data_IF_889672079044
#
_entry.id   IF_889672079044
#
_cell.length_a   1.000
_cell.length_b   1.000
_cell.length_c   1.000
_cell.angle_alpha   90.00
_cell.angle_beta   90.00
_cell.angle_gamma   90.00
#
_symmetry.space_group_name_H-M   'P 1'
#
loop_
_entity.id
_entity.type
_entity.pdbx_description
1 polymer ?
#
# COMPACT_ATOMS: atom_id res chain seq x y z
N UNK A 1 23.65 -2.60 10.30
CA UNK A 1 23.06 -1.71 10.64
C UNK A 1 21.39 -1.91 11.78
N UNK A 2 21.29 -1.11 12.56
CA UNK A 2 20.33 -1.13 13.76
C UNK A 2 19.03 -0.88 13.30
N UNK A 3 18.20 -2.00 12.94
CA UNK A 3 16.19 -2.06 12.82
C UNK A 3 15.91 -0.78 13.30
N UNK A 4 14.60 -0.23 12.24
CA UNK A 4 14.24 1.14 12.91
C UNK A 4 13.16 1.38 14.04
N UNK A 5 12.74 -0.14 14.63
CA UNK A 5 12.92 -0.30 15.82
C UNK A 5 13.41 0.34 16.86
N UNK A 6 15.12 0.60 16.58
CA UNK A 6 16.34 0.53 17.37
C UNK A 6 16.48 2.54 16.76
N UNK A 7 15.88 3.08 15.72
CA UNK A 7 15.92 4.38 15.52
C UNK A 7 14.87 5.36 16.23
N UNK A 8 13.41 4.42 15.77
CA UNK A 8 12.28 4.87 16.89
C UNK A 8 12.21 5.44 18.25
N UNK A 9 13.19 3.80 18.89
CA UNK A 9 13.45 4.14 19.96
C UNK A 9 14.67 4.98 20.57
N UNK A 10 15.17 5.50 19.62
CA UNK A 10 16.53 6.19 19.77
C UNK A 10 15.90 8.06 20.20
N UNK A 11 14.65 8.35 19.29
CA UNK A 11 14.39 9.03 19.62
C UNK A 11 13.46 9.18 21.35
N UNK A 12 13.71 8.33 21.96
CA UNK A 12 12.73 8.50 23.42
C UNK A 12 13.96 8.63 24.31
N UNK A 13 13.97 9.82 24.63
CA UNK A 13 14.78 10.36 26.13
C UNK A 13 13.29 10.20 26.66
N UNK A 14 12.75 9.16 26.93
CA UNK A 14 11.37 8.59 27.84
C UNK A 14 11.21 7.42 28.48
N UNK A 15 11.62 7.33 29.61
CA UNK A 15 11.68 6.07 30.28
C UNK A 15 10.40 5.32 30.26
N UNK A 16 10.36 4.28 30.90
CA UNK A 16 9.70 2.84 31.01
C UNK A 16 7.97 3.44 30.80
N UNK A 17 7.63 4.52 31.35
CA UNK A 17 6.47 5.22 31.14
C UNK A 17 5.69 5.18 29.77
N UNK A 18 6.41 5.46 28.96
CA UNK A 18 6.03 5.73 27.31
C UNK A 18 5.76 4.19 26.71
N UNK A 19 6.02 3.07 26.59
CA UNK A 19 5.85 2.25 25.75
C UNK A 19 4.51 1.54 26.54
N UNK A 20 3.97 1.73 27.61
CA UNK A 20 3.14 1.41 28.59
C UNK A 20 1.63 2.16 27.96
N UNK A 21 2.47 3.47 27.98
CA UNK A 21 1.21 4.25 27.22
C UNK A 21 1.08 4.08 25.43
N UNK A 22 1.55 3.76 24.96
CA UNK A 22 1.25 3.69 23.36
C UNK A 22 0.62 2.27 23.52
N UNK A 23 0.94 1.32 24.61
CA UNK A 23 -0.11 -0.04 24.22
C UNK A 23 -1.61 0.41 24.83
N UNK A 24 -1.79 0.82 25.79
CA UNK A 24 -2.98 1.36 26.11
C UNK A 24 -3.45 2.27 24.70
N UNK A 25 -2.73 3.05 24.66
CA UNK A 25 -3.43 3.59 23.05
C UNK A 25 -3.76 2.61 21.86
N UNK A 26 -2.87 2.21 21.71
CA UNK A 26 -2.95 0.70 21.01
C UNK A 26 -4.53 -0.17 20.88
N UNK A 27 -4.75 -0.52 22.60
CA UNK A 27 -5.62 -1.61 23.01
C UNK A 27 -6.84 -0.30 22.58
N UNK A 28 -6.74 0.81 23.03
CA UNK A 28 -8.39 1.21 22.84
C UNK A 28 -8.45 1.98 21.37
N UNK A 29 -7.74 1.86 20.73
CA UNK A 29 -7.55 2.69 18.96
C UNK A 29 -8.35 1.13 18.16
N UNK A 30 -8.04 0.09 18.89
CA UNK A 30 -8.11 -0.75 17.57
C UNK A 30 -7.60 -1.68 16.55
N UNK A 31 -8.14 -2.02 15.51
CA UNK A 31 -7.24 -2.15 14.57
C UNK A 31 -6.85 -1.16 13.57
N UNK A 32 -5.78 -1.39 12.94
CA UNK A 32 -4.90 0.22 12.34
C UNK A 32 -5.83 -0.07 10.62
N UNK A 33 -6.33 0.63 9.84
CA UNK A 33 -6.90 0.30 8.93
C UNK A 33 -6.47 0.96 7.30
N UNK A 34 -6.42 0.35 6.65
CA UNK A 34 -5.54 0.15 5.49
C UNK A 34 -6.59 0.82 4.17
N UNK A 35 -7.04 1.01 3.21
CA UNK A 35 -7.77 0.95 2.11
C UNK A 35 -6.63 1.12 1.46
N UNK A 36 -6.15 -0.41 0.54
CA UNK A 36 -5.30 -0.32 -0.89
C UNK A 36 -6.15 -0.44 -2.03
N UNK A 37 -5.44 0.86 -3.04
CA UNK A 37 -6.26 1.45 -4.48
C UNK A 37 -5.09 0.90 -5.29
N UNK A 38 -5.65 0.78 -6.40
CA UNK A 38 -5.24 0.53 -7.69
C UNK A 38 -5.50 -0.48 -8.75
N UNK A 39 -4.73 -0.61 -9.91
CA UNK A 39 -5.26 -0.88 -11.27
C UNK A 39 -5.40 -2.88 -11.05
N UNK A 40 -6.03 -3.30 -11.99
CA UNK A 40 -5.87 -4.69 -11.75
C UNK A 40 -4.57 -5.00 -11.96
N UNK A 41 -3.79 -6.32 -11.61
CA UNK A 41 -2.82 -6.60 -11.43
C UNK A 41 -1.45 -5.39 -10.92
N UNK A 42 -1.98 -4.72 -9.82
CA UNK A 42 -1.17 -3.11 -9.93
C UNK A 42 -0.18 -4.07 -8.65
N UNK A 43 -0.05 -5.12 -8.26
CA UNK A 43 0.77 -5.47 -7.15
C UNK A 43 0.06 -5.19 -5.83
N UNK A 44 -1.06 -5.28 -5.23
CA UNK A 44 -2.35 -5.17 -4.53
C UNK A 44 -1.65 -6.09 -3.31
N UNK A 45 -1.83 -7.49 -3.63
CA UNK A 45 -2.05 -8.57 -2.52
C UNK A 45 -0.35 -9.04 -2.46
N UNK A 46 0.19 -8.93 -3.51
CA UNK A 46 1.85 -8.78 -2.87
C UNK A 46 2.03 -8.28 -1.86
N UNK A 47 1.35 -6.58 -1.97
CA UNK A 47 2.02 -6.04 -0.61
C UNK A 47 1.97 -5.96 0.60
N UNK A 48 0.48 -6.42 0.12
CA UNK A 48 -0.21 -7.14 1.72
C UNK A 48 0.50 -8.39 2.03
N UNK A 49 0.73 -9.04 1.38
CA UNK A 49 1.41 -10.26 2.00
C UNK A 49 2.67 -10.26 2.53
N UNK A 50 3.26 -9.14 1.92
CA UNK A 50 4.93 -8.29 2.39
C UNK A 50 5.10 -8.12 3.70
N UNK A 51 3.58 -6.30 3.83
CA UNK A 51 3.96 -6.33 4.72
C UNK A 51 3.35 -6.90 5.96
N UNK A 52 2.90 -8.07 5.94
CA UNK A 52 2.46 -9.03 7.13
C UNK A 52 2.77 -10.04 7.35
N UNK A 53 4.30 -9.98 6.29
CA UNK A 53 5.22 -11.38 6.64
C UNK A 53 5.00 -12.85 6.27
N UNK A 54 4.18 -12.97 5.44
CA UNK A 54 3.28 -14.10 5.11
C UNK A 54 2.98 -14.55 3.62
N UNK A 55 2.90 -15.96 3.06
CA UNK A 55 2.38 -16.30 2.09
C UNK A 55 1.23 -16.71 2.01
N UNK A 56 0.42 -16.74 3.17
CA UNK A 56 -1.22 -16.82 3.07
C UNK A 56 -1.71 -15.76 2.68
N UNK A 57 -2.94 -16.31 2.12
CA UNK A 57 -4.69 -15.53 2.18
C UNK A 57 -4.85 -15.28 3.44
N UNK A 58 -5.76 -14.11 3.83
CA UNK A 58 -6.43 -13.40 4.82
C UNK A 58 -7.56 -13.90 4.52
N UNK A 59 -8.16 -14.03 6.10
CA UNK A 59 -9.32 -14.29 6.11
C UNK A 59 -9.95 -12.61 5.91
N UNK A 60 -10.73 -13.29 5.61
CA UNK A 60 -11.96 -11.99 5.06
C UNK A 60 -13.43 -12.08 5.91
N UNK A 61 -14.01 -11.10 6.36
CA UNK A 61 -14.98 -10.66 7.35
C UNK A 61 -15.65 -9.74 6.19
N UNK A 62 -17.26 -10.11 6.32
CA UNK A 62 -18.11 -9.19 6.06
C UNK A 62 -18.63 -7.94 6.85
N UNK A 63 -19.54 -6.85 6.28
CA UNK A 63 -19.76 -5.89 7.28
C UNK A 63 -20.30 -6.28 8.43
N UNK A 64 -20.95 -7.66 8.59
CA UNK A 64 -21.34 -7.95 9.76
C UNK A 64 -20.72 -8.60 10.87
N UNK A 65 -19.38 -8.65 10.18
CA UNK A 65 -18.69 -9.52 11.17
C UNK A 65 -18.35 -11.01 10.63
N UNK A 66 -19.02 -11.54 9.81
CA UNK A 66 -19.20 -13.32 9.45
C UNK A 66 -17.84 -13.29 8.57
N UNK A 67 -17.49 -14.33 8.61
CA UNK A 67 -16.69 -14.81 7.51
C UNK A 67 -17.12 -15.52 6.01
N UNK A 68 -16.58 -15.06 5.55
CA UNK A 68 -17.13 -15.28 4.23
C UNK A 68 -15.47 -16.30 3.29
N UNK A 69 -16.38 -17.25 2.80
CA UNK A 69 -15.39 -18.61 1.94
C UNK A 69 -14.33 -17.40 1.28
N UNK A 70 -12.87 -17.84 0.91
CA UNK A 70 -12.04 -17.07 0.21
C UNK A 70 -11.69 -17.07 -0.83
N UNK A 71 -12.21 -18.30 -1.46
CA UNK A 71 -11.98 -18.85 -2.78
C UNK A 71 -11.70 -17.54 -3.82
N UNK A 72 -12.12 -16.94 -3.58
CA UNK A 72 -11.88 -15.68 -4.69
C UNK A 72 -10.16 -14.42 -4.59
N UNK A 73 -9.25 -15.02 -4.12
CA UNK A 73 -8.44 -14.77 -4.25
C UNK A 73 -7.03 -14.87 -5.37
N UNK A 74 -7.90 -16.01 -6.00
CA UNK A 74 -6.94 -16.44 -7.13
C UNK A 74 -6.51 -15.82 -8.41
N UNK A 75 -5.98 -14.95 -9.21
CA UNK A 75 -5.55 -14.48 -10.32
C UNK A 75 -6.46 -14.45 -11.66
N UNK A 76 -7.28 -15.70 -11.51
CA UNK A 76 -8.18 -16.19 -12.45
C UNK A 76 -9.68 -15.05 -12.61
N UNK A 77 -9.95 -14.66 -14.16
CA UNK A 77 -10.91 -14.15 -14.62
C UNK A 77 -12.15 -14.08 -13.60
N UNK A 78 -12.29 -15.21 -12.82
CA UNK A 78 -13.71 -15.76 -11.84
C UNK A 78 -13.51 -14.86 -10.68
N UNK A 79 -13.60 -13.12 -10.84
CA UNK A 79 -13.85 -12.42 -9.12
C UNK A 79 -14.67 -12.26 -8.98
N UNK A 80 -15.63 -13.73 -8.20
CA UNK A 80 -16.44 -13.80 -7.22
C UNK A 80 -16.49 -12.55 -6.86
N UNK A 81 -18.01 -11.50 -6.13
CA UNK A 81 -18.27 -11.13 -5.13
C UNK A 81 -17.09 -9.97 -4.32
N UNK A 82 -15.65 -9.77 -5.08
CA UNK A 82 -15.00 -8.39 -4.26
C UNK A 82 -15.68 -7.11 -3.64
N UNK A 83 -16.22 -6.82 -2.41
CA UNK A 83 -16.57 -5.87 -2.05
C UNK A 83 -15.55 -5.60 -0.85
N UNK A 84 -15.33 -4.04 -1.40
CA UNK A 84 -14.54 -3.32 -0.63
C UNK A 84 -14.49 -2.84 0.80
N UNK A 85 -16.20 -3.04 1.16
CA UNK A 85 -16.75 -3.15 2.52
C UNK A 85 -15.81 -4.28 3.63
N UNK A 86 -15.46 -5.45 2.48
CA UNK A 86 -15.01 -6.71 3.36
C UNK A 86 -13.48 -6.30 4.22
N UNK A 87 -13.53 -6.43 5.42
CA UNK A 87 -12.59 -6.54 5.81
C UNK A 87 -11.90 -7.78 6.03
N UNK A 88 -10.36 -7.73 5.48
CA UNK A 88 -8.92 -8.85 5.58
C UNK A 88 -8.50 -8.86 6.06
N UNK A 89 -7.89 -9.76 7.05
CA UNK A 89 -7.30 -10.01 8.32
C UNK A 89 -6.27 -11.15 8.04
N UNK A 90 -4.93 -10.84 8.13
CA UNK A 90 -3.70 -11.83 7.65
C UNK A 90 -3.31 -12.55 9.28
N UNK A 91 -3.55 -13.63 8.96
CA UNK A 91 -3.23 -14.05 10.82
C UNK A 91 -1.56 -14.08 11.34
N UNK A 92 -0.67 -13.54 10.51
CA UNK A 92 0.56 -13.52 10.69
C UNK A 92 0.87 -11.57 11.12
N UNK A 93 -0.35 -10.96 11.01
CA UNK A 93 -0.56 -9.66 11.42
C UNK A 93 -2.01 -9.21 12.06
N UNK A 94 -2.84 -9.57 13.25
CA UNK A 94 -4.26 -9.32 13.23
C UNK A 94 -4.27 -7.78 13.62
N UNK A 95 -3.36 -7.15 13.97
CA UNK A 95 -3.60 -6.06 14.15
C UNK A 95 -4.25 -5.37 12.72
N UNK A 96 -3.46 -5.46 11.88
CA UNK A 96 -4.42 -5.16 10.47
C UNK A 96 -5.87 -4.92 9.90
N UNK A 97 -6.30 -4.43 9.63
CA UNK A 97 -7.28 -4.69 8.66
C UNK A 97 -6.99 -3.59 7.32
N UNK A 98 -7.18 -5.16 6.08
CA UNK A 98 -7.17 -4.30 5.09
C UNK A 98 -8.42 -3.91 4.34
N UNK A 99 -8.79 -3.01 3.23
CA UNK A 99 -9.76 -3.05 2.24
C UNK A 99 -9.02 -2.85 0.71
N UNK A 100 -9.44 -3.58 -0.18
CA UNK A 100 -8.91 -3.73 -1.12
C UNK A 100 -9.99 -3.31 -2.48
N UNK A 101 -9.50 -2.48 -3.18
CA UNK A 101 -10.80 -1.96 -4.12
C UNK A 101 -10.46 -2.61 -5.08
N UNK A 102 -11.29 -3.02 -5.96
CA UNK A 102 -11.15 -4.02 -7.32
C UNK A 102 -10.23 -3.06 -8.31
N UNK A 103 -9.44 -3.77 -9.22
CA UNK A 103 -8.84 -2.97 -10.27
C UNK A 103 -9.53 -1.72 -10.82
N UNK A 104 -9.36 -0.89 -10.78
CA UNK A 104 -9.80 0.18 -11.76
C UNK A 104 -9.31 -0.16 -13.07
N UNK A 105 -10.39 -0.38 -14.13
CA UNK A 105 -10.11 -0.76 -15.23
C UNK A 105 -10.59 0.29 -16.15
N UNK A 106 -9.82 0.77 -17.08
CA UNK A 106 -9.76 2.29 -17.90
C UNK A 106 -11.23 2.35 -18.57
N UNK A 107 -12.16 2.69 -17.55
CA UNK A 107 -13.42 3.27 -17.73
C UNK A 107 -14.60 3.16 -17.17
N UNK A 108 -13.83 2.56 -15.33
CA UNK A 108 -14.83 2.15 -14.93
C UNK A 108 -14.93 3.48 -13.64
N UNK A 109 -15.89 4.43 -14.17
CA UNK A 109 -16.55 5.29 -13.00
C UNK A 109 -17.25 4.85 -11.62
N UNK A 110 -18.01 3.40 -12.30
CA UNK A 110 -18.65 2.37 -10.87
C UNK A 110 -17.78 2.28 -10.19
N UNK A 111 -16.49 1.68 -9.97
CA UNK A 111 -15.52 1.61 -9.01
C UNK A 111 -15.15 3.07 -8.64
N UNK A 112 -14.59 3.71 -9.26
CA UNK A 112 -14.42 5.09 -8.60
C UNK A 112 -15.36 5.83 -7.48
N UNK A 113 -17.03 5.84 -7.84
CA UNK A 113 -17.90 5.79 -6.82
C UNK A 113 -18.11 4.78 -5.69
N UNK A 114 -17.57 3.72 -5.92
CA UNK A 114 -17.66 2.72 -5.09
C UNK A 114 -16.45 3.09 -3.82
N UNK A 115 -15.56 3.57 -4.41
CA UNK A 115 -14.33 3.83 -3.69
C UNK A 115 -14.68 4.96 -2.85
N UNK A 116 -15.09 6.14 -3.52
CA UNK A 116 -15.48 7.46 -3.04
C UNK A 116 -16.81 7.76 -1.72
N UNK A 117 -17.41 6.45 -1.94
CA UNK A 117 -18.71 6.33 -1.38
C UNK A 117 -18.26 5.52 0.27
N UNK A 118 -17.91 4.31 0.01
CA UNK A 118 -16.75 3.71 1.28
C UNK A 118 -15.59 4.99 1.87
N UNK A 119 -15.05 5.49 1.55
CA UNK A 119 -14.60 6.43 1.96
C UNK A 119 -15.54 7.77 2.88
N UNK A 120 -16.26 7.83 2.41
CA UNK A 120 -17.40 8.93 2.89
C UNK A 120 -18.16 8.35 3.66
N UNK A 121 -18.06 7.12 4.12
CA UNK A 121 -18.75 5.80 4.98
C UNK A 121 -18.20 6.38 6.38
N UNK A 122 -16.58 5.54 5.80
CA UNK A 122 -16.43 5.43 7.19
C UNK A 122 -15.76 6.60 7.78
N UNK A 123 -15.23 7.81 6.91
CA UNK A 123 -15.19 8.84 7.67
C UNK A 123 -16.15 9.48 8.62
N UNK A 124 -17.37 8.74 8.29
CA UNK A 124 -18.30 9.52 9.41
C UNK A 124 -18.48 8.48 10.68
N UNK A 125 -18.02 7.37 10.61
CA UNK A 125 -17.73 6.68 11.94
C UNK A 125 -17.10 7.17 13.01
N UNK A 126 -17.94 7.33 14.35
CA UNK A 126 -17.37 7.94 15.44
C UNK A 126 -16.11 7.09 15.96
N UNK A 127 -15.73 5.81 15.80
CA UNK A 127 -14.61 5.79 16.62
C UNK A 127 -13.58 5.25 15.36
N UNK A 128 -12.23 5.39 15.96
CA UNK A 128 -11.35 5.78 15.10
C UNK A 128 -10.87 4.17 14.84
N UNK A 129 -11.09 3.01 15.36
CA UNK A 129 -11.40 2.02 14.94
C UNK A 129 -11.98 1.38 13.69
N UNK A 130 -13.08 2.21 13.22
CA UNK A 130 -14.06 1.94 12.12
C UNK A 130 -14.04 2.87 10.90
N UNK A 131 -12.72 3.57 11.13
CA UNK A 131 -12.13 4.33 10.07
C UNK A 131 -10.96 4.25 9.50
N UNK A 132 -10.91 4.41 8.19
CA UNK A 132 -9.99 4.39 7.19
C UNK A 132 -8.66 5.24 7.63
N UNK A 133 -7.43 4.49 7.47
CA UNK A 133 -6.24 5.88 8.59
C UNK A 133 -5.22 5.96 7.62
N UNK A 134 -5.06 4.77 6.16
CA UNK A 134 -4.44 5.61 5.07
C UNK A 134 -4.57 4.82 3.76
N UNK A 135 -4.64 5.64 2.60
CA UNK A 135 -4.54 4.75 1.47
C UNK A 135 -3.32 4.15 0.85
N UNK A 136 -3.06 3.41 0.48
CA UNK A 136 -1.97 2.91 -0.47
C UNK A 136 -2.80 2.77 -1.87
N UNK A 137 -2.53 3.81 -2.60
CA UNK A 137 -2.16 3.62 -3.98
C UNK A 137 -1.45 3.13 -5.17
N UNK A 138 -1.66 2.15 -5.41
CA UNK A 138 -0.17 1.28 -6.01
C UNK A 138 -1.02 1.61 -7.60
N UNK A 139 0.89 1.95 -8.10
CA UNK A 139 0.86 2.51 -9.34
C UNK A 139 1.50 1.16 -9.87
N UNK A 140 1.41 0.66 -10.92
CA UNK A 140 2.69 -0.35 -11.95
C UNK A 140 3.28 0.36 -12.82
N UNK A 141 4.46 0.12 -12.76
CA UNK A 141 5.48 0.79 -13.96
C UNK A 141 5.93 -0.59 -14.66
N UNK A 142 5.09 -1.13 -15.37
CA UNK A 142 5.63 -2.07 -16.47
C UNK A 142 4.89 -1.68 -17.75
N UNK A 143 4.14 -0.43 -17.65
CA UNK A 143 3.05 -0.22 -18.43
C UNK A 143 4.19 1.20 -19.12
N UNK A 144 4.23 1.55 -20.75
CA UNK A 144 4.52 2.40 -21.29
C UNK A 144 4.51 3.97 -20.66
N UNK A 145 3.28 3.61 -20.27
CA UNK A 145 2.06 5.28 -19.55
C UNK A 145 1.67 4.85 -18.13
N UNK A 146 2.58 5.15 -17.14
CA UNK A 146 2.19 4.30 -15.57
C UNK A 146 1.05 5.51 -15.11
N UNK A 147 0.92 6.44 -15.27
CA UNK A 147 -0.27 7.51 -14.93
C UNK A 147 -1.17 7.43 -16.56
N UNK A 148 -2.21 7.21 -15.77
CA UNK A 148 -3.37 6.68 -16.83
C UNK A 148 -4.65 7.97 -16.27
N UNK A 149 -5.87 7.52 -17.09
CA UNK A 149 -6.80 8.30 -16.24
C UNK A 149 -7.65 8.03 -15.01
N UNK A 150 -7.22 6.19 -14.47
CA UNK A 150 -7.63 6.03 -13.44
C UNK A 150 -6.83 6.96 -12.62
N UNK A 151 -5.73 6.96 -12.54
CA UNK A 151 -4.40 7.60 -11.87
C UNK A 151 -5.05 9.28 -11.81
N UNK A 152 -5.32 9.69 -13.03
CA UNK A 152 -5.68 11.20 -12.47
C UNK A 152 -7.04 11.40 -12.20
N UNK A 153 -8.03 10.61 -12.42
CA UNK A 153 -9.54 10.92 -11.84
C UNK A 153 -9.23 11.01 -10.43
N UNK A 154 -8.51 9.72 -10.00
CA UNK A 154 -8.33 9.35 -8.51
C UNK A 154 -7.44 10.87 -7.74
N UNK A 155 -6.39 11.28 -8.37
CA UNK A 155 -5.84 12.37 -7.63
C UNK A 155 -6.49 13.95 -7.66
N UNK A 156 -7.15 13.69 -9.23
CA UNK A 156 -7.64 15.19 -9.46
C UNK A 156 -9.41 15.35 -8.63
N UNK A 157 -9.63 14.25 -8.47
CA UNK A 157 -11.45 14.27 -8.38
C UNK A 157 -11.88 13.74 -6.93
N UNK A 158 -11.02 12.77 -6.07
CA UNK A 158 -11.60 12.22 -5.11
C UNK A 158 -11.70 12.92 -4.11
N UNK A 159 -10.58 13.68 -3.43
CA UNK A 159 -10.40 14.55 -2.06
C UNK A 159 -10.43 13.30 -1.09
N UNK A 160 -9.26 12.81 -0.35
CA UNK A 160 -9.29 11.89 0.86
C UNK A 160 -9.72 12.45 1.62
N UNK A 161 -10.43 14.06 2.07
CA UNK A 161 -10.08 14.44 3.38
C UNK A 161 -8.81 14.71 4.49
N UNK A 162 -9.29 14.33 5.20
CA UNK A 162 -8.07 13.85 6.20
C UNK A 162 -7.26 12.46 6.21
N UNK A 163 -7.68 11.81 5.29
CA UNK A 163 -6.85 10.56 4.93
C UNK A 163 -5.90 10.67 4.15
N UNK A 164 -4.74 10.37 4.53
CA UNK A 164 -3.42 10.49 3.77
C UNK A 164 -3.50 9.21 2.87
N UNK A 165 -2.67 9.92 1.32
CA UNK A 165 -2.77 8.61 0.42
C UNK A 165 -0.41 8.77 0.13
N UNK A 166 -0.28 7.57 0.30
CA UNK A 166 0.98 7.36 0.11
C UNK A 166 0.98 6.67 -1.24
N UNK A 167 1.42 7.10 -2.40
CA UNK A 167 1.81 6.48 -3.90
C UNK A 167 2.73 5.10 -4.08
N UNK A 168 2.57 3.93 -4.02
CA UNK A 168 3.16 2.63 -4.25
C UNK A 168 3.55 2.69 -5.81
N UNK A 169 4.89 3.37 -6.15
CA UNK A 169 4.89 2.72 -7.45
C UNK A 169 5.63 1.27 -7.47
N UNK A 170 4.84 -0.24 -8.25
CA UNK A 170 4.95 -0.88 -8.37
C UNK A 170 5.74 -1.96 -9.73
N UNK A 171 6.25 -2.86 -9.54
CA UNK A 171 6.80 -3.70 -10.34
C UNK A 171 8.01 -2.55 -11.55
N UNK A 172 8.96 -1.75 -10.41
CA UNK A 172 9.94 -0.67 -11.27
C UNK A 172 10.97 -1.59 -11.83
N UNK A 173 11.36 -3.13 -11.17
CA UNK A 173 12.37 -4.04 -12.31
C UNK A 173 12.12 -3.93 -13.62
N UNK A 174 10.69 -3.85 -14.12
CA UNK A 174 10.19 -3.99 -15.30
C UNK A 174 10.57 -2.53 -16.41
N UNK A 175 11.01 -1.13 -15.50
CA UNK A 175 11.18 -0.23 -16.21
C UNK A 175 12.36 -0.28 -16.79
N UNK A 176 13.48 -0.69 -17.20
CA UNK A 176 14.62 -0.78 -17.86
C UNK A 176 14.29 -1.78 -18.90
N UNK A 177 13.55 -3.21 -18.65
CA UNK A 177 13.38 -4.00 -19.74
C UNK A 177 12.04 -3.20 -20.84
N UNK A 178 10.97 -2.21 -20.24
CA UNK A 178 10.39 -1.53 -21.05
C UNK A 178 11.28 -0.17 -21.73
N UNK A 179 12.18 0.16 -20.96
CA UNK A 179 12.95 1.21 -21.42
C UNK A 179 14.26 0.74 -22.78
N UNK A 180 14.29 -0.22 -22.69
CA UNK A 180 15.06 -0.85 -23.51
C UNK A 180 13.83 -1.60 -24.97
N UNK A 181 13.21 -1.83 -24.81
CA UNK A 181 12.18 -2.06 -25.77
C UNK A 181 11.30 -0.55 -26.50
N UNK A 182 11.80 0.79 -25.86
CA UNK A 182 10.88 2.19 -26.42
C UNK A 182 12.23 2.25 -27.28
N UNK A 183 12.95 2.66 -26.72
CA UNK A 183 14.77 2.92 -26.83
C UNK A 183 15.14 2.17 -28.46
N UNK A 184 14.88 0.99 -28.61
CA UNK A 184 15.31 0.43 -29.87
C UNK A 184 13.92 0.19 -30.73
N UNK A 185 12.66 0.88 -30.60
CA UNK A 185 11.31 1.09 -31.05
C UNK A 185 11.74 3.26 -32.14
N UNK A 186 11.63 3.24 -30.98
CA UNK A 186 11.83 4.97 -31.38
C UNK A 186 12.83 5.34 -31.91
N UNK A 187 13.89 5.04 -31.49
CA UNK A 187 15.42 5.40 -31.74
C UNK A 187 16.34 4.37 -32.62
N UNK A 188 15.65 3.33 -32.70
CA UNK A 188 16.13 2.42 -34.06
C UNK A 188 17.80 1.76 -33.76
N UNK A 189 17.91 2.19 -32.55
CA UNK A 189 19.19 1.50 -31.66
C UNK A 189 19.37 0.12 -31.49
N UNK A 190 20.74 -0.07 -31.31
CA UNK A 190 21.44 -1.89 -30.86
C UNK A 190 20.24 -1.85 -29.41
N UNK A 191 19.94 -3.23 -29.21
CA UNK A 191 20.10 -3.94 -27.77
C UNK A 191 20.91 -3.35 -27.08
N UNK A 192 22.30 -3.33 -27.37
CA UNK A 192 23.21 -2.89 -26.09
C UNK A 192 23.34 -1.47 -26.28
N UNK A 193 23.19 -0.85 -26.78
CA UNK A 193 23.30 1.30 -27.10
C UNK A 193 21.81 0.76 -25.61
N UNK A 194 21.29 0.68 -26.46
CA UNK A 194 19.65 0.54 -25.40
C UNK A 194 19.93 0.23 -24.23
N UNK A 195 20.47 -0.89 -23.83
CA UNK A 195 20.19 -1.19 -22.48
C UNK A 195 21.37 -0.61 -21.11
N UNK A 196 22.76 0.56 -22.18
CA UNK A 196 23.44 1.44 -21.82
C UNK A 196 22.64 3.04 -21.28
N UNK A 197 21.58 2.95 -22.07
CA UNK A 197 20.53 3.95 -21.66
C UNK A 197 19.66 4.01 -20.83
N UNK A 198 18.94 2.45 -20.20
CA UNK A 198 18.11 1.80 -19.90
C UNK A 198 18.00 2.44 -18.58
N UNK A 199 18.87 2.63 -17.40
CA UNK A 199 18.70 3.02 -16.80
C UNK A 199 18.23 4.02 -16.85
N UNK A 200 18.80 5.50 -17.49
CA UNK A 200 19.00 7.03 -16.92
C UNK A 200 17.27 7.04 -17.42
N UNK A 201 16.83 6.40 -18.56
CA UNK A 201 15.52 6.49 -19.44
C UNK A 201 14.19 5.88 -18.44
N UNK A 202 14.90 4.78 -17.72
CA UNK A 202 13.87 4.32 -16.37
C UNK A 202 13.84 5.28 -15.61
N UNK A 203 14.90 6.20 -14.76
CA UNK A 203 14.66 7.09 -13.83
C UNK A 203 14.24 8.29 -13.87
N UNK A 204 14.13 8.64 -15.04
CA UNK A 204 13.47 9.76 -16.24
C UNK A 204 12.13 9.69 -16.43
N UNK A 205 11.72 8.10 -16.71
CA UNK A 205 10.08 8.33 -16.34
C UNK A 205 9.03 8.03 -15.15
N UNK A 206 9.91 7.10 -14.28
CA UNK A 206 9.78 7.00 -12.47
C UNK A 206 9.44 8.92 -12.03
N UNK A 207 10.28 9.48 -12.54
CA UNK A 207 10.41 10.93 -11.88
C UNK A 207 9.29 11.67 -12.69
N UNK A 208 9.20 11.92 -13.87
CA UNK A 208 8.13 12.22 -14.49
C UNK A 208 6.54 11.90 -14.09
N UNK A 209 6.92 10.50 -13.78
CA UNK A 209 5.37 9.56 -12.63
C UNK A 209 5.14 10.38 -12.20
N UNK A 210 5.69 10.83 -11.17
CA UNK A 210 5.88 11.43 -10.18
C UNK A 210 5.66 12.49 -10.15
N UNK A 211 6.16 13.40 -10.83
CA UNK A 211 5.73 14.82 -11.14
C UNK A 211 4.16 15.21 -12.12
N UNK A 212 4.08 14.04 -12.53
CA UNK A 212 2.61 14.33 -12.73
C UNK A 212 1.89 13.84 -11.88
N UNK A 213 1.85 13.25 -10.88
CA UNK A 213 1.27 13.12 -9.77
C UNK A 213 0.70 13.92 -8.69
N UNK A 214 1.95 14.99 -8.30
CA UNK A 214 2.58 16.27 -7.59
C UNK A 214 1.54 17.49 -8.33
N UNK A 215 1.54 17.37 -9.91
CA UNK A 215 0.88 18.20 -10.45
C UNK A 215 -0.73 18.17 -10.09
N UNK A 216 -1.55 17.13 -9.31
CA UNK A 216 -2.70 16.90 -8.74
C UNK A 216 -3.07 17.52 -7.86
N UNK A 217 -4.27 17.88 -8.30
CA UNK A 217 -5.56 18.56 -7.06
C UNK A 217 -5.16 18.39 -5.55
N UNK A 218 -5.10 17.00 -5.48
CA UNK A 218 -5.14 16.24 -4.64
C UNK A 218 -3.88 15.01 -4.10
N UNK A 219 -2.79 15.46 -4.77
CA UNK A 219 -1.20 14.79 -4.93
C UNK A 219 -1.11 13.92 -3.58
N UNK A 220 -0.56 12.73 -3.48
CA UNK A 220 -0.04 12.23 -2.52
C UNK A 220 0.62 12.44 -1.57
N UNK A 221 0.74 12.72 -0.47
CA UNK A 221 1.45 12.92 0.67
C UNK A 221 2.77 12.08 1.02
N UNK A 222 2.96 11.30 0.56
CA UNK A 222 4.24 10.27 0.50
C UNK A 222 4.51 9.23 -0.74
N UNK A 223 5.33 9.10 -1.01
CA UNK A 223 5.50 8.41 -2.02
C UNK A 223 7.03 7.19 -1.63
N UNK A 224 6.99 6.09 -2.50
CA UNK A 224 7.64 4.87 -2.24
C UNK A 224 7.93 4.05 -3.57
N UNK A 225 9.14 3.59 -3.80
CA UNK A 225 9.41 2.83 -4.68
C UNK A 225 9.69 1.43 -4.56
N UNK A 226 8.97 0.59 -4.82
CA UNK A 226 9.00 -1.45 -4.19
C UNK A 226 9.38 -1.51 -5.92
N UNK A 227 10.87 -2.29 -5.57
CA UNK A 227 11.51 -3.40 -6.05
C UNK A 227 11.53 -4.78 -6.30
N UNK A 228 11.91 -6.11 -7.09
CA UNK A 228 11.82 -7.22 -6.06
C UNK A 228 11.34 -7.93 -5.11
N UNK A 229 9.74 -7.53 -5.11
CA UNK A 229 8.81 -7.73 -4.56
C UNK A 229 8.30 -9.16 -4.94
N UNK A 230 9.08 -10.03 -5.71
CA UNK A 230 8.61 -11.55 -5.91
C UNK A 230 9.71 -12.12 -4.93
N UNK A 231 10.84 -11.92 -4.63
CA UNK A 231 11.96 -11.78 -3.40
C UNK A 231 11.75 -12.56 -2.57
N UNK A 232 12.05 -13.70 -1.93
CA UNK A 232 10.99 -14.39 -0.44
C UNK A 232 11.31 -13.05 0.68
N UNK A 233 12.81 -12.67 0.60
CA UNK A 233 13.08 -11.59 1.64
C UNK A 233 13.28 -10.08 0.88
N UNK A 234 12.66 -9.91 0.85
CA UNK A 234 12.41 -8.06 0.01
C UNK A 234 11.29 -7.66 1.34
N UNK A 235 12.10 -6.50 1.69
CA UNK A 235 11.62 -5.95 3.46
C UNK A 235 10.72 -4.85 2.48
N UNK A 236 9.60 -4.55 3.40
CA UNK A 236 8.60 -3.25 2.90
C UNK A 236 9.34 -2.27 3.59
N UNK A 237 9.99 -1.96 4.02
CA UNK A 237 10.42 -0.95 5.07
C UNK A 237 10.25 -0.18 5.18
N UNK A 238 10.37 0.60 3.39
CA UNK A 238 10.48 2.03 2.67
C UNK A 238 8.87 2.43 2.60
N UNK A 239 7.92 1.55 2.83
CA UNK A 239 6.27 1.69 3.00
C UNK A 239 5.94 2.07 4.41
N UNK A 240 6.71 1.07 5.20
CA UNK A 240 6.26 1.38 6.73
C UNK A 240 6.48 2.87 7.05
N UNK A 241 8.09 3.32 6.60
CA UNK A 241 8.72 4.38 7.49
C UNK A 241 7.69 6.04 6.36
N UNK A 242 7.20 5.62 5.55
CA UNK A 242 6.54 6.17 4.32
C UNK A 242 5.05 6.72 5.28
N UNK A 243 4.05 5.69 5.53
CA UNK A 243 3.13 5.21 6.36
C UNK A 243 3.17 6.22 7.40
N UNK A 244 4.32 5.62 8.14
CA UNK A 244 4.55 6.41 9.23
C UNK A 244 4.66 7.73 9.25
N UNK A 245 5.72 8.61 8.64
CA UNK A 245 5.99 9.97 8.53
C UNK A 245 4.69 10.91 7.79
N UNK A 246 3.45 10.33 6.96
CA UNK A 246 2.35 10.53 6.48
C UNK A 246 1.36 10.68 7.57
N UNK A 247 1.25 10.10 8.33
CA UNK A 247 0.23 10.05 9.68
C UNK A 247 -0.08 10.98 10.38
N UNK A 248 -1.16 11.58 10.13
CA UNK A 248 -1.62 12.40 10.88
C UNK A 248 -1.55 12.29 12.07
N UNK A 249 -1.29 12.65 13.17
CA UNK A 249 -1.10 12.81 14.83
C UNK A 249 -1.04 11.50 15.35
N UNK A 250 -0.10 12.07 16.66
CA UNK A 250 0.41 10.87 17.82
C UNK A 250 -0.17 9.13 18.02
N UNK A 251 -1.62 9.65 18.21
CA UNK A 251 -2.35 8.50 17.95
C UNK A 251 -2.40 7.49 17.03
N UNK A 252 -2.53 8.06 15.86
CA UNK A 252 -2.85 7.11 14.58
C UNK A 252 -0.91 6.31 14.21
N UNK A 253 -0.32 7.62 14.65
CA UNK A 253 1.57 6.87 14.18
C UNK A 253 1.69 5.81 15.32
N UNK A 254 1.05 6.12 16.69
CA UNK A 254 1.45 5.21 17.54
C UNK A 254 0.68 3.85 17.01
N UNK A 255 -0.82 4.03 17.01
CA UNK A 255 -1.61 2.48 16.43
C UNK A 255 -0.98 1.43 15.32
N UNK A 256 -0.11 2.42 14.07
CA UNK A 256 0.45 2.00 13.69
C UNK A 256 1.96 1.13 13.94
N UNK A 257 2.85 1.73 14.40
CA UNK A 257 4.01 1.45 15.42
C UNK A 257 4.04 0.17 15.70
N UNK A 258 2.75 0.25 17.13
CA UNK A 258 2.33 -1.12 17.91
C UNK A 258 1.71 -2.29 17.21
N UNK A 259 1.07 -1.47 15.81
CA UNK A 259 0.59 -3.17 15.47
C UNK A 259 1.81 -3.65 14.18
N UNK A 260 2.89 -2.80 13.89
CA UNK A 260 4.11 -3.30 13.57
C UNK A 260 4.77 -4.12 14.07
N UNK A 261 5.01 -3.71 16.11
CA UNK A 261 5.68 -4.10 17.07
C UNK A 261 5.10 -5.69 17.15
N UNK A 262 3.86 -5.61 17.19
CA UNK A 262 3.18 -6.76 17.63
C UNK A 262 3.20 -7.67 16.24
N UNK A 263 3.34 -7.64 15.29
CA UNK A 263 3.68 -8.46 14.02
C UNK A 263 4.80 -9.00 13.74
N UNK A 264 6.45 -8.32 14.78
CA UNK A 264 7.31 -8.95 14.92
C UNK A 264 7.58 -10.11 15.41
N UNK A 265 6.86 -9.36 16.48
CA UNK A 265 6.86 -11.01 17.88
C UNK A 265 6.34 -11.97 17.31
N UNK A 266 5.17 -11.93 16.85
CA UNK A 266 4.58 -12.84 16.46
C UNK A 266 5.81 -14.18 15.57
N UNK A 267 5.97 -12.71 14.54
CA UNK A 267 6.88 -13.91 13.40
C UNK A 267 7.93 -14.29 14.36
N UNK A 268 8.68 -14.13 15.60
CA UNK A 268 9.91 -14.40 15.68
C UNK A 268 9.08 -15.86 16.85
N UNK A 269 7.98 -15.39 17.27
CA UNK A 269 7.65 -16.81 18.06
C UNK A 269 7.37 -18.01 17.14
N UNK A 270 7.21 -17.47 15.95
CA UNK A 270 6.46 -18.49 15.08
C UNK A 270 7.88 -19.08 13.81
N UNK A 271 8.62 -18.79 14.06
CA UNK A 271 10.56 -18.72 13.53
C UNK A 271 11.12 -19.73 15.12
N UNK A 272 10.51 -19.49 16.20
CA UNK A 272 11.53 -20.06 17.00
C UNK A 272 10.47 -21.56 17.51
N UNK A 273 9.46 -22.29 16.67
CA UNK A 273 8.71 -23.76 17.35
C UNK A 273 9.24 -24.30 16.14
#
# INVERSE_FOLDING_TARGET
>A
MRSIASKLIINQDGGEGSTDRWAKLAKQAGRFRILIVGRANAGKTTILKKICNTTDDPEIYNGRGEKVDGSTLEPTAERGIHDITNEMIFRSNPGFTFHDSRGFEAGGVDEFQKVKKFLSDRAKEKKLKDQIHVIWYCIPMNDSRPITNAEVQFFSKMGTGKVPVVAIFTKCEALELTAIEILQGEENISFRDAAKRAPEYAKKNLWNAHLELEKQKFSPQGHVYLQEMQMPHTECTELVECTASVLNGDTLQALFVSTQQVSLEISVRYATK
#
